data_IF_219367565164
#
_entry.id   IF_219367565164
#
_cell.length_a   1.000
_cell.length_b   1.000
_cell.length_c   1.000
_cell.angle_alpha   90.00
_cell.angle_beta   90.00
_cell.angle_gamma   90.00
#
_symmetry.space_group_name_H-M   'P 1'
#
loop_
_entity.id
_entity.type
_entity.pdbx_description
1 polymer ?
#
# COMPACT_ATOMS: atom_id res chain seq x y z
N UNK A 1 -6.06 14.12 3.17
CA UNK A 1 -7.13 14.31 4.50
C UNK A 1 -5.87 14.41 5.62
N UNK A 2 -5.78 15.32 6.84
CA UNK A 2 -4.87 15.20 7.77
C UNK A 2 -5.40 14.15 8.65
N UNK A 3 -3.97 13.39 9.44
CA UNK A 3 -4.44 11.76 10.14
C UNK A 3 -5.63 12.69 11.64
N UNK A 4 -5.56 13.70 11.87
CA UNK A 4 -6.76 14.72 12.74
C UNK A 4 -7.87 13.68 12.65
N UNK A 5 -8.34 14.25 10.94
CA UNK A 5 -9.63 14.35 10.87
C UNK A 5 -10.36 13.08 10.65
N UNK A 6 -8.91 11.96 9.73
CA UNK A 6 -9.52 10.48 9.92
C UNK A 6 -9.85 9.88 11.47
N UNK A 7 -8.62 10.25 12.40
CA UNK A 7 -8.90 9.77 13.82
C UNK A 7 -10.31 10.40 13.86
N UNK A 8 -11.00 11.55 13.75
CA UNK A 8 -11.70 12.14 14.47
C UNK A 8 -13.23 11.54 14.08
N UNK A 9 -13.34 10.43 12.55
CA UNK A 9 -14.17 10.18 11.65
C UNK A 9 -14.14 8.68 12.66
N UNK A 10 -12.81 8.20 13.10
CA UNK A 10 -12.90 6.85 13.06
C UNK A 10 -12.83 6.64 14.26
N UNK A 11 -13.42 7.47 15.22
CA UNK A 11 -13.53 7.76 16.58
C UNK A 11 -12.52 7.26 17.80
N UNK A 12 -11.36 7.25 16.90
CA UNK A 12 -10.04 7.53 17.80
C UNK A 12 -9.56 6.24 17.85
N UNK A 13 -9.84 5.29 17.03
CA UNK A 13 -10.22 3.83 16.88
C UNK A 13 -9.46 3.13 15.61
N UNK A 14 -8.78 1.97 15.30
CA UNK A 14 -8.64 1.02 14.31
C UNK A 14 -9.50 0.68 13.64
N UNK A 15 -10.19 1.20 12.46
CA UNK A 15 -10.96 0.99 11.55
C UNK A 15 -11.40 -0.63 11.24
N UNK A 16 -10.66 -1.31 11.69
CA UNK A 16 -10.46 -3.17 11.16
C UNK A 16 -11.02 -3.56 12.60
N UNK A 17 -10.31 -3.07 13.82
CA UNK A 17 -10.23 -4.11 15.16
C UNK A 17 -10.35 -3.67 16.04
N UNK A 18 -10.77 -1.84 16.13
CA UNK A 18 -10.87 -1.41 17.36
C UNK A 18 -10.11 -0.57 18.12
N UNK A 19 -8.51 -1.06 18.06
CA UNK A 19 -7.72 -1.19 19.06
C UNK A 19 -7.28 0.45 18.76
N UNK A 20 -6.84 1.27 19.95
CA UNK A 20 -6.70 2.59 20.01
C UNK A 20 -4.78 3.01 19.93
N UNK A 21 -4.36 2.30 20.01
CA UNK A 21 -2.75 2.21 20.25
C UNK A 21 -2.50 2.07 18.75
N UNK A 22 -1.33 3.27 18.88
CA UNK A 22 -0.49 3.60 17.07
C UNK A 22 -1.29 3.69 15.82
N UNK A 23 -2.19 4.35 16.33
CA UNK A 23 -2.92 4.55 14.64
C UNK A 23 -2.40 5.24 14.07
N UNK A 24 -2.32 5.17 12.90
CA UNK A 24 -2.02 5.86 11.68
C UNK A 24 -3.26 5.58 10.42
N UNK A 25 -2.25 7.01 9.60
CA UNK A 25 -3.41 7.27 8.22
C UNK A 25 -2.72 5.72 7.23
N UNK A 26 -3.45 5.08 6.58
CA UNK A 26 -3.34 4.07 5.32
C UNK A 26 -4.00 4.69 4.05
N UNK A 27 -3.22 5.14 3.26
CA UNK A 27 -3.93 5.32 1.74
C UNK A 27 -4.71 4.02 1.32
N UNK A 28 -5.90 4.55 0.43
CA UNK A 28 -6.42 3.61 -0.20
C UNK A 28 -6.98 4.18 -1.18
N UNK A 29 -5.85 4.63 -1.93
CA UNK A 29 -5.91 6.06 -3.19
C UNK A 29 -7.11 5.41 -4.16
N UNK A 30 -8.23 5.86 -5.16
CA UNK A 30 -8.35 7.00 -4.65
C UNK A 30 -8.76 7.58 -3.96
N UNK A 31 -10.41 6.40 -2.89
CA UNK A 31 -10.92 6.38 -2.18
C UNK A 31 -10.53 7.57 -0.62
N UNK A 32 -9.48 7.59 -0.67
CA UNK A 32 -8.84 8.12 0.51
C UNK A 32 -8.12 7.63 1.37
N UNK A 33 -8.42 8.11 3.19
CA UNK A 33 -7.54 6.88 4.07
C UNK A 33 -8.39 6.17 5.32
N UNK A 34 -7.67 5.58 5.22
CA UNK A 34 -8.08 4.59 7.08
C UNK A 34 -7.62 4.83 7.86
N UNK A 35 -7.76 4.73 9.36
CA UNK A 35 -7.42 4.55 10.67
C UNK A 35 -7.02 3.19 11.19
N UNK A 36 -6.01 2.55 10.80
CA UNK A 36 -5.64 1.62 11.00
C UNK A 36 -4.18 1.42 12.33
N UNK A 37 -4.33 0.50 13.25
CA UNK A 37 -3.28 0.28 14.10
C UNK A 37 -1.67 -0.41 13.41
N UNK A 38 -0.78 -0.84 13.91
CA UNK A 38 0.14 -1.40 13.36
C UNK A 38 0.23 -2.96 12.62
N UNK A 39 -0.65 -3.58 13.51
CA UNK A 39 -1.00 -5.00 12.97
C UNK A 39 -1.84 -5.26 12.10
N UNK A 40 -2.73 -3.88 12.12
CA UNK A 40 -3.82 -3.94 10.79
C UNK A 40 -3.40 -3.53 9.50
N UNK A 41 -2.13 -2.62 9.60
CA UNK A 41 -1.76 -1.93 8.77
C UNK A 41 -0.45 -2.59 7.88
N UNK A 42 -0.26 -3.99 8.26
CA UNK A 42 0.62 -4.95 8.12
C UNK A 42 2.03 -4.80 8.57
N UNK A 43 2.69 -3.87 9.73
CA UNK A 43 3.89 -3.62 10.05
C UNK A 43 4.49 -4.48 10.75
N UNK A 44 3.26 -5.05 11.62
CA UNK A 44 3.57 -5.89 12.54
C UNK A 44 2.45 -7.69 12.66
N UNK A 45 3.63 -8.62 12.71
CA UNK A 45 3.14 -9.60 12.43
C UNK A 45 1.38 -9.72 13.64
N UNK A 46 0.60 -10.03 13.05
CA UNK A 46 -1.07 -10.66 13.71
C UNK A 46 -1.14 -12.10 13.55
N UNK A 47 -1.53 -13.02 14.47
CA UNK A 47 -1.96 -14.10 14.66
C UNK A 47 -3.29 -14.10 13.19
N UNK A 48 -3.47 -15.24 13.11
CA UNK A 48 -4.37 -15.34 12.06
C UNK A 48 -5.72 -15.43 12.15
N UNK A 49 -6.25 -15.53 13.46
CA UNK A 49 -7.53 -15.31 14.11
C UNK A 49 -7.59 -13.78 13.99
N UNK A 50 -6.97 -12.86 14.06
CA UNK A 50 -7.01 -11.42 14.23
C UNK A 50 -7.39 -10.54 13.12
N UNK A 51 -7.65 -11.46 12.20
CA UNK A 51 -8.32 -11.01 10.88
C UNK A 51 -9.92 -11.03 11.35
N UNK A 52 -10.68 -12.20 12.17
CA UNK A 52 -11.41 -12.48 11.99
C UNK A 52 -12.65 -10.78 12.49
N UNK A 53 -12.14 -9.81 12.96
CA UNK A 53 -12.04 -8.48 12.91
C UNK A 53 -12.92 -8.29 11.65
N UNK A 54 -12.55 -8.50 10.76
CA UNK A 54 -12.86 -8.25 9.11
C UNK A 54 -14.12 -8.16 9.03
N UNK A 55 -14.99 -9.28 9.60
CA UNK A 55 -16.54 -9.69 9.60
C UNK A 55 -17.04 -8.63 10.46
N UNK A 56 -16.65 -7.67 11.07
CA UNK A 56 -17.27 -7.05 11.37
C UNK A 56 -17.50 -5.53 10.73
N UNK A 57 -16.26 -5.11 10.56
CA UNK A 57 -15.29 -4.45 9.53
C UNK A 57 -15.94 -4.24 8.08
N UNK A 58 -16.70 -5.32 7.89
CA UNK A 58 -17.42 -5.38 6.31
C UNK A 58 -18.33 -4.67 6.51
N UNK A 59 -18.88 -4.47 7.21
CA UNK A 59 -20.32 -3.25 7.35
C UNK A 59 -20.30 -2.11 7.01
N UNK A 60 -18.84 -1.15 6.96
CA UNK A 60 -18.59 -0.08 7.16
C UNK A 60 -19.06 0.72 5.80
N UNK A 61 -19.80 1.67 5.80
CA UNK A 61 -20.27 2.95 4.92
C UNK A 61 -18.74 3.81 4.15
N UNK A 62 -17.70 3.61 5.13
CA UNK A 62 -16.41 4.34 4.79
C UNK A 62 -15.80 4.19 3.43
N UNK A 63 -15.74 4.76 2.14
CA UNK A 63 -15.55 3.74 0.90
C UNK A 63 -13.99 3.42 1.06
N UNK A 64 -13.12 4.06 1.68
CA UNK A 64 -11.65 3.80 1.63
C UNK A 64 -11.99 2.37 2.56
N UNK A 65 -12.03 2.49 3.68
CA UNK A 65 -12.32 1.30 5.07
C UNK A 65 -13.08 0.06 3.75
N UNK A 66 -13.90 0.28 3.01
CA UNK A 66 -14.77 -1.00 2.44
C UNK A 66 -13.71 -1.35 0.98
N UNK A 67 -13.51 -0.60 0.57
CA UNK A 67 -11.97 -1.27 -0.27
C UNK A 67 -11.09 -1.94 0.04
N UNK A 68 -10.23 -1.37 1.88
CA UNK A 68 -9.64 -1.95 2.32
C UNK A 68 -9.81 -3.52 2.77
N UNK A 69 -10.81 -3.86 3.79
CA UNK A 69 -11.96 -4.74 3.93
C UNK A 69 -11.63 -5.44 2.84
N UNK A 70 -12.23 -5.29 1.42
CA UNK A 70 -12.64 -6.38 0.32
C UNK A 70 -11.55 -6.94 -0.16
N UNK A 71 -10.05 -6.13 -0.22
CA UNK A 71 -9.00 -6.79 -0.77
C UNK A 71 -8.00 -7.46 0.09
N UNK A 72 -8.48 -7.02 1.79
CA UNK A 72 -7.69 -8.08 2.67
C UNK A 72 -8.73 -9.19 3.05
N UNK A 73 -9.78 -9.44 2.49
CA UNK A 73 -10.21 -10.60 2.88
C UNK A 73 -10.38 -11.02 1.75
N UNK A 74 -10.06 -10.60 -0.08
CA UNK A 74 -9.95 -11.40 -1.27
C UNK A 74 -8.50 -12.25 -0.62
N UNK A 75 -7.01 -11.89 0.14
CA UNK A 75 -5.87 -12.69 0.69
C UNK A 75 -5.84 -13.33 1.74
N UNK A 76 -7.49 -13.80 2.21
CA UNK A 76 -7.33 -14.37 3.25
C UNK A 76 -8.07 -15.92 2.78
N UNK A 77 -6.92 -17.03 2.72
CA UNK A 77 -8.33 -18.58 2.45
C UNK A 77 -8.66 -18.98 3.42
N UNK A 78 -9.25 -18.75 3.56
CA UNK A 78 -10.59 -19.02 4.65
C UNK A 78 -12.08 -19.17 4.37
N UNK A 79 -12.84 -20.24 4.31
CA UNK A 79 -14.34 -20.26 4.57
C UNK A 79 -14.95 -18.64 4.60
N UNK A 80 -14.61 -18.21 6.49
CA UNK A 80 -15.26 -17.56 6.39
C UNK A 80 -15.02 -16.23 6.15
N UNK A 81 -13.60 -15.93 5.21
CA UNK A 81 -13.25 -14.66 4.58
C UNK A 81 -14.02 -14.70 3.21
N UNK A 82 -14.32 -15.78 2.44
CA UNK A 82 -15.30 -15.50 1.29
C UNK A 82 -16.37 -15.35 1.69
N UNK A 83 -16.61 -15.60 2.51
CA UNK A 83 -18.59 -15.77 3.37
C UNK A 83 -18.39 -14.34 3.38
N UNK A 84 -17.96 -13.42 4.59
CA UNK A 84 -17.75 -11.80 4.58
C UNK A 84 -17.54 -11.33 3.48
N UNK A 85 -16.88 -11.53 2.51
CA UNK A 85 -16.89 -10.97 1.41
C UNK A 85 -18.07 -10.84 0.45
N UNK A 86 -18.19 -11.91 0.26
CA UNK A 86 -19.59 -12.29 -0.47
C UNK A 86 -20.90 -11.51 0.33
N UNK A 87 -21.36 -11.32 1.29
CA UNK A 87 -22.41 -10.53 2.04
C UNK A 87 -21.75 -8.82 2.05
N UNK A 88 -20.65 -8.48 1.27
CA UNK A 88 -20.28 -6.76 1.47
C UNK A 88 -21.21 -6.11 0.55
N UNK A 89 -22.06 -5.42 0.87
CA UNK A 89 -23.02 -4.69 0.02
C UNK A 89 -22.02 -3.19 -1.07
N UNK A 90 -21.07 -3.45 -1.49
CA UNK A 90 -19.71 -1.89 -2.26
C UNK A 90 -20.57 -0.89 -2.50
N UNK A 91 -20.03 -0.21 -2.25
CA UNK A 91 -20.56 1.14 -2.21
C UNK A 91 -20.19 1.61 -4.11
N UNK A 92 -20.89 2.07 -5.06
CA UNK A 92 -20.66 2.46 -6.43
C UNK A 92 -19.12 2.91 -6.55
N UNK A 93 -18.45 3.61 -6.01
CA UNK A 93 -17.54 3.96 -6.41
C UNK A 93 -16.21 2.81 -5.77
N UNK A 94 -16.57 1.91 -4.87
CA UNK A 94 -15.80 1.08 -4.85
C UNK A 94 -16.15 -0.38 -5.43
N UNK A 95 -17.21 -0.55 -5.71
CA UNK A 95 -17.19 -1.65 -6.80
C UNK A 95 -16.26 -1.17 -8.12
N UNK A 96 -16.37 0.15 -8.24
CA UNK A 96 -15.53 0.46 -9.62
C UNK A 96 -14.26 -0.05 -9.94
N UNK A 97 -13.59 -0.59 -8.81
CA UNK A 97 -11.87 -0.40 -8.71
C UNK A 97 -11.90 -1.69 -7.57
N UNK A 98 -12.51 -2.17 -7.15
CA UNK A 98 -13.25 -3.59 -6.01
C UNK A 98 -11.86 -4.47 -6.23
N UNK A 99 -11.87 -4.62 -7.75
CA UNK A 99 -11.34 -5.99 -8.53
C UNK A 99 -9.84 -5.57 -9.11
N UNK A 100 -9.70 -3.85 -9.24
CA UNK A 100 -8.48 -3.35 -9.81
C UNK A 100 -7.32 -3.95 -8.94
N UNK A 101 -5.98 -3.84 -9.96
CA UNK A 101 -4.94 -4.85 -8.75
C UNK A 101 -4.88 -3.17 -8.08
N UNK A 102 -3.94 -3.49 -6.70
CA UNK A 102 -3.77 -2.18 -6.00
C UNK A 102 -2.72 -1.51 -6.30
N UNK A 103 -2.55 0.09 -6.58
CA UNK A 103 -1.89 0.43 -6.83
C UNK A 103 -0.15 0.58 -6.64
N UNK A 104 0.88 0.05 -6.95
CA UNK A 104 2.03 -0.25 -6.63
C UNK A 104 2.43 0.92 -6.66
N UNK A 105 2.57 1.63 -5.00
CA UNK A 105 3.20 2.80 -4.68
C UNK A 105 4.76 2.49 -4.12
N UNK A 106 5.75 3.17 -5.34
CA UNK A 106 7.30 2.85 -5.11
C UNK A 106 7.69 4.41 -4.16
N UNK A 107 8.80 4.19 -3.10
CA UNK A 107 9.14 5.28 -2.36
C UNK A 107 10.39 5.40 -2.81
N UNK A 108 10.56 6.60 -2.45
CA UNK A 108 12.50 6.19 -2.09
C UNK A 108 12.95 6.16 -0.74
N UNK A 109 14.10 6.22 -0.79
CA UNK A 109 14.78 5.67 0.73
C UNK A 109 14.23 7.02 1.93
N UNK A 110 13.57 8.12 1.80
CA UNK A 110 13.58 9.00 2.69
C UNK A 110 11.65 8.89 2.94
N UNK A 111 11.17 7.78 2.02
CA UNK A 111 9.46 7.55 1.95
C UNK A 111 8.99 8.60 1.02
N UNK A 112 9.61 9.14 0.49
CA UNK A 112 8.68 9.73 -0.48
C UNK A 112 8.15 9.28 -1.94
N UNK A 113 6.80 9.39 -2.31
CA UNK A 113 6.06 8.93 -4.00
C UNK A 113 6.99 8.98 -4.61
N UNK A 114 7.55 7.77 -5.41
CA UNK A 114 7.90 8.47 -6.44
C UNK A 114 6.81 7.44 -7.89
N UNK A 115 7.12 8.76 -8.53
CA UNK A 115 6.29 8.71 -9.88
C UNK A 115 7.27 8.92 -11.16
N UNK A 116 6.54 8.05 -12.16
CA UNK A 116 6.78 7.40 -13.62
C UNK A 116 7.27 9.24 -14.00
N UNK A 117 8.78 8.69 -14.25
CA UNK A 117 9.78 9.96 -14.85
C UNK A 117 9.94 11.24 -14.08
N UNK A 118 10.45 10.71 -12.59
CA UNK A 118 11.20 11.36 -11.56
C UNK A 118 12.60 11.27 -12.15
N UNK A 119 13.13 11.75 -11.14
CA UNK A 119 14.56 11.27 -11.33
C UNK A 119 15.42 10.96 -9.72
N UNK A 120 15.53 10.06 -9.65
CA UNK A 120 16.18 10.00 -8.26
C UNK A 120 18.01 9.51 -8.11
N UNK A 121 18.61 9.63 -6.89
CA UNK A 121 20.03 9.61 -6.49
C UNK A 121 20.12 8.53 -6.19
N UNK A 122 21.25 7.67 -6.03
CA UNK A 122 21.63 6.79 -5.89
C UNK A 122 22.33 6.99 -4.59
N UNK A 123 21.91 6.07 -3.27
CA UNK A 123 22.10 6.60 -1.97
C UNK A 123 23.54 5.50 -1.59
N UNK A 124 23.53 4.56 -2.60
CA UNK A 124 24.93 3.71 -2.42
C UNK A 124 25.37 3.08 -4.10
N UNK A 125 26.63 2.30 -3.70
CA UNK A 125 27.24 2.02 -5.00
C UNK A 125 26.28 0.81 -5.55
N UNK A 126 25.91 0.79 -6.61
CA UNK A 126 24.88 -0.32 -7.80
C UNK A 126 25.95 -0.62 -8.39
N UNK A 127 25.96 -2.61 -8.13
CA UNK A 127 26.63 -2.78 -9.18
C UNK A 127 26.15 -3.73 -10.12
N UNK A 128 26.34 -2.82 -11.43
CA UNK A 128 25.13 -3.35 -12.79
C UNK A 128 25.33 -4.77 -13.34
N UNK A 129 24.58 -5.79 -12.71
CA UNK A 129 25.01 -6.97 -13.51
C UNK A 129 24.90 -7.05 -14.87
N UNK A 130 25.87 -7.50 -15.99
CA UNK A 130 25.56 -7.93 -17.32
C UNK A 130 26.46 -6.81 -17.97
N UNK A 131 26.48 -5.35 -17.06
CA UNK A 131 26.91 -4.33 -18.01
C UNK A 131 28.29 -3.73 -17.64
N UNK A 132 29.03 -4.38 -16.65
CA UNK A 132 30.43 -4.55 -15.88
C UNK A 132 30.82 -3.33 -16.01
N UNK A 133 29.94 -2.67 -15.50
CA UNK A 133 30.30 -1.34 -14.39
C UNK A 133 29.56 -0.87 -13.02
N UNK A 134 30.02 -0.40 -12.05
CA UNK A 134 29.28 -0.02 -11.23
C UNK A 134 28.65 1.34 -10.96
N UNK A 135 28.00 1.92 -10.65
CA UNK A 135 26.79 2.99 -10.27
C UNK A 135 27.44 3.33 -9.20
N UNK A 136 27.97 4.63 -9.10
CA UNK A 136 28.28 5.32 -7.44
C UNK A 136 27.33 5.90 -7.37
N UNK A 137 27.49 5.61 -5.55
CA UNK A 137 26.70 6.58 -4.95
C UNK A 137 26.26 8.38 -5.48
N UNK A 138 24.87 8.88 -5.27
CA UNK A 138 25.49 10.15 -5.79
C UNK A 138 25.26 9.94 -7.03
N UNK A 139 25.18 9.16 -8.00
CA UNK A 139 24.78 9.18 -9.37
C UNK A 139 22.97 9.25 -9.41
N UNK A 140 22.75 10.18 -10.44
CA UNK A 140 21.59 10.45 -10.80
C UNK A 140 20.88 9.87 -11.89
N UNK A 141 19.69 9.04 -11.51
CA UNK A 141 18.78 7.90 -12.26
C UNK A 141 17.87 8.96 -12.77
N UNK A 142 17.62 9.24 -14.01
CA UNK A 142 16.42 10.17 -14.67
C UNK A 142 15.41 9.51 -15.47
N UNK A 143 14.31 9.69 -15.44
CA UNK A 143 13.18 9.30 -16.30
C UNK A 143 12.98 7.84 -15.78
N UNK A 144 12.71 7.78 -14.65
CA UNK A 144 12.67 6.35 -14.23
C UNK A 144 11.02 5.54 -14.32
N UNK A 145 11.15 4.54 -14.47
CA UNK A 145 10.04 3.83 -14.58
C UNK A 145 9.27 2.79 -13.60
N UNK A 146 8.56 2.68 -13.19
CA UNK A 146 8.00 2.42 -11.61
C UNK A 146 7.98 0.71 -12.75
N UNK A 147 8.15 -0.40 -11.51
CA UNK A 147 8.04 -1.68 -12.01
C UNK A 147 5.86 -2.32 -11.40
N UNK A 148 5.77 -2.26 -12.26
CA UNK A 148 4.38 -2.47 -12.02
C UNK A 148 4.31 -3.70 -11.00
N UNK A 149 4.66 -4.64 -10.64
CA UNK A 149 4.47 -6.02 -9.37
C UNK A 149 5.32 -5.49 -8.48
N UNK A 150 6.41 -4.58 -8.65
CA UNK A 150 7.07 -4.63 -7.44
C UNK A 150 7.06 -3.21 -6.74
N UNK A 151 7.10 -2.89 -5.90
CA UNK A 151 7.47 -1.39 -5.07
C UNK A 151 8.56 -1.49 -4.73
N UNK A 152 9.30 -2.48 -4.77
CA UNK A 152 10.54 -2.50 -4.46
C UNK A 152 11.97 -1.73 -5.23
N UNK A 153 11.28 -2.05 -6.24
CA UNK A 153 11.95 -2.12 -8.14
C UNK A 153 11.23 -1.02 -8.38
N UNK A 154 12.63 -0.26 -9.40
CA UNK A 154 12.42 0.86 -10.49
C UNK A 154 13.43 0.54 -11.34
N UNK A 155 13.10 1.10 -12.78
CA UNK A 155 14.05 1.12 -13.95
C UNK A 155 14.42 2.46 -14.12
N UNK A 156 15.63 2.71 -14.95
CA UNK A 156 15.90 4.10 -15.02
C UNK A 156 17.47 3.53 -15.92
N UNK A 157 18.05 4.71 -16.89
CA UNK A 157 18.81 4.99 -17.33
C UNK A 157 20.05 5.72 -16.35
N UNK A 158 21.48 5.08 -16.69
CA UNK A 158 22.72 5.66 -16.11
C UNK A 158 23.58 5.34 -17.09
N UNK A 159 24.41 6.37 -17.79
CA UNK A 159 25.34 6.18 -19.04
C UNK A 159 24.64 5.59 -20.26
N UNK A 160 23.53 5.72 -20.63
CA UNK A 160 22.36 5.30 -21.94
C UNK A 160 22.53 3.56 -21.73
N UNK A 161 22.58 3.23 -20.26
CA UNK A 161 22.52 1.81 -19.95
C UNK A 161 21.08 1.55 -18.82
N UNK A 162 20.01 1.13 -19.40
CA UNK A 162 18.68 0.63 -18.64
C UNK A 162 19.43 -0.39 -17.05
N UNK A 163 18.93 0.15 -16.32
CA UNK A 163 19.23 -0.96 -15.02
C UNK A 163 17.97 -0.47 -13.91
N UNK A 164 17.45 -1.77 -13.51
CA UNK A 164 17.23 -1.80 -12.39
C UNK A 164 17.19 -1.50 -10.63
N UNK A 165 16.57 -0.85 -9.90
CA UNK A 165 17.29 -0.74 -8.89
C UNK A 165 16.16 -1.08 -7.90
#
# INVERSE_FOLDING_TARGET
>A
MALKDILARAGSVCEFCGAADGLQAVDFAPLGEAALCPGCAGEVDVPADHWRCLEGAAWTSEPAVQLAVWRKLGGIDAAWAVEAREGMTLLPQVQAIADLPAAVIHRDANGAVLVQGDTVVLIKDLVVKGANFTAKRGTSVRRISLVADNPGQIEGRVEDQRIVI
#
